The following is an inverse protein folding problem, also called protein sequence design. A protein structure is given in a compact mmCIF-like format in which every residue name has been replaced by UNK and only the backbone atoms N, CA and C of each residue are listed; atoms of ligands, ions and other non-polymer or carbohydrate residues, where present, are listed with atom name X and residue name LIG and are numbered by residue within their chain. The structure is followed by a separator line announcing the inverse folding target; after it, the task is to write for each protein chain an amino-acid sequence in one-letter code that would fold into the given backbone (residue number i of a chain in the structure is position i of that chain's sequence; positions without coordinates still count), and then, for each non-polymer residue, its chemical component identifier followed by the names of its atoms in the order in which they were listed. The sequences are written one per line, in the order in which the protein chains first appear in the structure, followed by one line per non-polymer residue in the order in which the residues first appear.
data_IF_964173413774
#
_entry.id   IF_964173413774
#
_cell.length_a   1.000
_cell.length_b   1.000
_cell.length_c   1.000
_cell.angle_alpha   90.00
_cell.angle_beta   90.00
_cell.angle_gamma   90.00
#
_symmetry.space_group_name_H-M   'P 1'
#
loop_
_entity.id
_entity.type
_entity.pdbx_description
1 polymer ?
#
# COMPACT_ATOMS: atom_id res chain seq x y z
N UNK A 1 1.75 -2.30 8.55
CA UNK A 1 0.81 -2.27 7.47
C UNK A 1 1.71 -3.17 6.41
N UNK A 2 1.38 -3.64 6.17
CA UNK A 2 2.52 -4.07 4.59
C UNK A 2 1.83 -4.14 3.31
N UNK A 3 2.08 -4.54 2.44
CA UNK A 3 2.14 -4.59 1.25
C UNK A 3 0.96 -6.43 0.84
N UNK A 4 -0.14 -6.39 -0.02
CA UNK A 4 -1.08 -7.31 -0.54
C UNK A 4 -0.02 -8.70 -0.24
N UNK A 5 1.24 -8.37 -1.15
CA UNK A 5 1.79 -10.22 -1.18
C UNK A 5 2.76 -10.32 -0.16
N UNK A 6 3.14 -9.37 0.51
CA UNK A 6 3.68 -9.34 1.94
C UNK A 6 2.90 -9.63 3.22
N UNK A 7 1.48 -9.25 2.99
CA UNK A 7 0.14 -10.02 3.83
C UNK A 7 0.39 -11.31 3.75
N UNK A 8 0.19 -11.96 1.80
CA UNK A 8 0.03 -13.28 2.11
C UNK A 8 1.05 -14.17 2.31
N UNK A 9 2.14 -13.34 2.19
CA UNK A 9 3.10 -14.18 3.35
C UNK A 9 3.22 -14.03 4.68
N UNK A 10 2.98 -13.30 5.46
CA UNK A 10 2.50 -13.52 6.86
C UNK A 10 1.31 -14.38 7.31
N UNK A 11 0.31 -14.42 6.05
CA UNK A 11 -0.93 -15.74 6.33
C UNK A 11 -0.59 -16.86 5.97
N UNK A 12 0.32 -17.31 5.27
CA UNK A 12 1.46 -18.39 4.86
C UNK A 12 2.29 -18.91 6.08
N UNK A 13 2.56 -17.78 6.34
CA UNK A 13 3.62 -18.06 7.80
C UNK A 13 2.87 -18.79 9.37
N UNK A 14 2.03 -18.50 9.29
CA UNK A 14 0.89 -18.82 10.34
C UNK A 14 0.69 -17.45 11.30
N UNK A 15 1.44 -16.43 11.19
CA UNK A 15 1.29 -14.97 11.80
C UNK A 15 0.11 -14.35 12.16
N UNK A 16 -0.58 -14.60 10.81
CA UNK A 16 -2.19 -14.13 11.45
C UNK A 16 -2.80 -14.52 11.89
N UNK A 17 -3.69 -14.47 13.20
CA UNK A 17 -4.80 -15.18 13.54
C UNK A 17 -6.64 -13.83 13.00
N UNK A 18 -7.25 -14.46 12.75
CA UNK A 18 -8.55 -14.18 12.96
C UNK A 18 -9.16 -14.98 14.29
N UNK A 19 -9.78 -13.70 14.85
CA UNK A 19 -10.66 -14.21 15.78
C UNK A 19 -9.92 -15.21 17.33
N UNK A 20 -8.57 -15.46 16.56
CA UNK A 20 -7.73 -16.22 17.82
C UNK A 20 -7.06 -17.79 16.96
N UNK A 21 -8.01 -17.60 15.60
CA UNK A 21 -7.68 -18.65 14.63
C UNK A 21 -6.76 -18.54 13.36
N UNK A 22 -6.02 -19.71 13.10
CA UNK A 22 -5.51 -19.05 11.79
C UNK A 22 -6.32 -19.19 10.52
N UNK A 23 -6.54 -18.44 10.19
CA UNK A 23 -7.35 -18.36 8.92
C UNK A 23 -6.68 -19.36 7.41
N UNK A 24 -7.98 -20.53 6.57
CA UNK A 24 -7.65 -21.04 5.89
C UNK A 24 -6.37 -20.69 4.27
N UNK A 25 -6.37 -21.87 3.83
CA UNK A 25 -5.16 -21.18 2.41
C UNK A 25 -5.73 -20.97 1.69
N UNK A 26 -7.21 -20.79 1.38
CA UNK A 26 -8.24 -20.77 0.26
C UNK A 26 -8.59 -18.71 0.28
N UNK A 27 -8.25 -18.61 1.74
CA UNK A 27 -8.83 -16.90 2.32
C UNK A 27 -10.10 -17.17 2.96
N UNK A 28 -10.02 -15.93 3.55
CA UNK A 28 -11.44 -15.78 4.73
C UNK A 28 -11.75 -14.29 4.64
N UNK A 29 -13.20 -14.26 4.23
CA UNK A 29 -13.85 -12.95 3.91
C UNK A 29 -14.14 -12.63 5.18
N UNK A 30 -13.98 -11.40 6.13
CA UNK A 30 -13.44 -10.71 7.59
C UNK A 30 -14.79 -9.27 7.41
N UNK A 31 -15.38 -9.22 8.46
CA UNK A 31 -16.14 -8.55 8.98
C UNK A 31 -15.52 -7.62 9.58
N UNK A 32 -14.97 -6.73 9.19
CA UNK A 32 -14.77 -5.33 10.06
C UNK A 32 -14.52 -4.53 11.36
N UNK A 33 -16.06 -4.91 11.17
CA UNK A 33 -17.10 -4.75 12.71
C UNK A 33 -16.97 -5.53 13.76
N UNK A 34 -17.01 -6.59 13.32
CA UNK A 34 -16.97 -8.09 14.36
C UNK A 34 -15.62 -8.57 14.28
N UNK A 35 -15.20 -8.93 13.70
CA UNK A 35 -13.99 -9.70 13.16
C UNK A 35 -12.25 -9.31 14.20
N UNK A 36 -11.67 -9.99 15.27
CA UNK A 36 -9.92 -9.18 15.32
C UNK A 36 -9.28 -9.81 14.33
N UNK A 37 -8.58 -9.23 13.76
CA UNK A 37 -7.14 -9.40 13.35
C UNK A 37 -5.96 -9.16 13.90
N UNK A 38 -5.52 -10.31 14.51
CA UNK A 38 -3.73 -9.91 14.58
C UNK A 38 -3.00 -10.75 13.98
N UNK A 39 -2.01 -9.70 14.05
CA UNK A 39 -0.35 -10.66 13.58
C UNK A 39 0.60 -10.25 14.61
N UNK A 40 1.45 -11.45 14.78
CA UNK A 40 2.19 -11.78 15.84
C UNK A 40 1.60 -11.21 16.75
N UNK A 41 0.39 -12.50 17.32
CA UNK A 41 -0.47 -11.35 18.72
C UNK A 41 -0.49 -9.93 18.83
N UNK A 42 -0.26 -8.77 17.87
CA UNK A 42 -0.86 -7.31 17.61
C UNK A 42 -2.20 -6.99 17.20
N UNK A 43 -2.81 -6.53 17.49
CA UNK A 43 -4.18 -6.33 16.89
C UNK A 43 -3.69 -5.44 15.88
N UNK A 44 -4.53 -5.73 15.01
CA UNK A 44 -4.40 -4.87 13.54
C UNK A 44 -5.90 -3.37 13.42
N UNK A 45 -5.39 -2.10 13.15
CA UNK A 45 -5.91 -1.38 13.14
C UNK A 45 -6.22 -1.62 11.80
N UNK A 46 -7.67 -0.78 11.36
CA UNK A 46 -8.15 -0.32 10.15
C UNK A 46 -7.48 1.26 10.50
N UNK A 47 -7.19 1.74 8.79
CA UNK A 47 -7.23 2.80 8.91
C UNK A 47 -8.37 3.97 9.02
N UNK A 48 -8.09 5.26 9.93
CA UNK A 48 -8.99 5.93 10.31
C UNK A 48 -9.09 7.14 9.50
N UNK A 49 -7.70 7.53 8.72
CA UNK A 49 -7.75 8.73 7.76
C UNK A 49 -6.40 8.25 6.88
N UNK A 50 -6.98 8.47 5.51
CA UNK A 50 -6.11 8.46 4.21
C UNK A 50 -5.38 9.98 4.42
N UNK A 51 -4.23 9.29 3.25
CA UNK A 51 -3.60 10.27 2.65
C UNK A 51 -3.48 10.23 1.53
N UNK A 52 -3.37 11.95 0.74
CA UNK A 52 -3.28 12.22 -1.13
C UNK A 52 -2.34 12.99 -0.70
N UNK A 53 -1.20 12.58 -2.31
CA UNK A 53 -0.68 13.32 -2.12
C UNK A 53 -0.73 14.07 -4.20
N UNK A 54 -0.39 15.70 -4.50
CA UNK A 54 -0.92 15.37 -6.07
C UNK A 54 0.88 15.91 -5.99
N UNK A 55 1.32 14.96 -6.89
CA UNK A 55 3.01 15.20 -7.37
C UNK A 55 2.99 15.18 -8.69
N UNK A 56 3.68 16.88 -9.32
CA UNK A 56 4.11 16.74 -10.05
C UNK A 56 5.56 16.11 -10.59
N UNK A 57 5.28 14.78 -11.52
CA UNK A 57 6.51 13.83 -11.09
C UNK A 57 7.35 14.56 -12.52
N UNK A 58 8.88 14.80 -11.49
CA UNK A 58 10.18 15.46 -12.47
C UNK A 58 10.53 13.97 -13.31
N UNK A 59 11.11 14.58 -14.41
CA UNK A 59 12.08 13.58 -15.49
C UNK A 59 12.84 12.86 -15.23
N UNK A 60 13.17 11.84 -15.50
CA UNK A 60 14.04 10.93 -14.87
C UNK A 60 13.90 9.97 -13.48
N UNK A 61 12.42 10.62 -12.79
CA UNK A 61 12.08 10.26 -11.52
C UNK A 61 11.21 8.54 -12.10
N UNK A 62 11.15 7.96 -11.63
CA UNK A 62 10.15 6.44 -12.02
C UNK A 62 9.45 6.08 -10.81
N UNK A 63 8.05 5.29 -11.35
CA UNK A 63 7.30 5.42 -10.38
C UNK A 63 6.88 3.77 -9.97
N UNK A 64 7.64 3.81 -8.91
CA UNK A 64 7.59 2.62 -8.25
C UNK A 64 7.76 2.88 -6.46
N UNK A 65 6.73 1.72 -6.04
CA UNK A 65 7.27 1.96 -4.40
C UNK A 65 8.81 1.03 -3.89
N UNK A 66 9.50 0.64 -4.35
CA UNK A 66 10.55 -0.14 -4.38
C UNK A 66 11.18 0.13 -5.97
N UNK A 67 12.53 -0.05 -5.65
CA UNK A 67 13.68 0.34 -6.77
C UNK A 67 14.63 -0.94 -6.30
N UNK A 68 15.22 -1.22 -7.05
CA UNK A 68 16.66 -2.75 -7.24
C UNK A 68 17.63 -2.11 -7.93
N UNK A 69 17.76 -1.15 -8.48
CA UNK A 69 19.02 -0.35 -9.17
C UNK A 69 19.18 1.01 -8.98
N UNK A 70 18.79 1.20 -7.59
CA UNK A 70 19.72 2.88 -7.06
C UNK A 70 18.69 3.99 -7.93
N UNK A 71 17.69 3.99 -8.73
CA UNK A 71 17.10 5.11 -9.44
C UNK A 71 16.27 5.64 -8.51
N UNK A 72 15.91 7.07 -8.63
CA UNK A 72 15.17 8.27 -7.46
C UNK A 72 13.75 7.69 -8.23
N UNK A 73 13.41 7.68 -7.24
CA UNK A 73 11.56 7.15 -7.21
C UNK A 73 10.93 8.17 -6.50
N UNK A 74 9.30 8.42 -7.82
CA UNK A 74 8.44 9.08 -6.93
C UNK A 74 8.36 9.24 -4.93
N UNK A 75 8.89 8.05 -4.75
CA UNK A 75 9.06 8.06 -3.10
C UNK A 75 10.03 8.99 -2.81
N UNK A 76 10.92 8.96 -3.15
CA UNK A 76 12.77 10.04 -2.82
C UNK A 76 11.92 11.28 -2.95
N UNK A 77 11.88 11.49 -4.33
CA UNK A 77 10.76 13.03 -4.55
C UNK A 77 10.19 14.00 -3.53
N UNK A 78 9.38 13.20 -2.90
CA UNK A 78 8.28 13.56 -1.59
C UNK A 78 9.12 13.64 -0.32
N UNK A 79 10.49 12.67 -0.30
CA UNK A 79 10.98 12.75 0.79
C UNK A 79 10.66 12.44 2.13
N UNK A 80 10.49 13.43 3.13
CA UNK A 80 9.78 12.73 4.33
C UNK A 80 8.44 12.89 4.72
N UNK A 81 7.73 13.48 4.00
CA UNK A 81 5.97 13.56 3.68
C UNK A 81 5.75 12.32 3.41
N UNK A 82 6.24 11.25 2.52
CA UNK A 82 5.73 10.25 2.35
C UNK A 82 5.93 8.64 3.15
N UNK A 83 6.63 9.32 4.54
CA UNK A 83 6.99 8.56 5.04
C UNK A 83 6.95 8.61 6.73
N UNK A 84 5.73 9.62 6.95
CA UNK A 84 4.56 10.06 7.74
C UNK A 84 3.44 9.36 8.16
N UNK A 85 4.13 8.15 8.90
CA UNK A 85 3.23 7.26 9.00
C UNK A 85 2.28 6.20 8.03
N UNK A 86 1.98 6.38 7.30
CA UNK A 86 1.84 5.38 6.18
C UNK A 86 2.43 5.36 5.10
N UNK A 87 2.56 4.21 4.36
CA UNK A 87 3.30 4.14 3.07
C UNK A 87 2.51 3.96 2.36
N UNK A 88 2.72 5.69 1.71
CA UNK A 88 1.74 5.62 0.28
C UNK A 88 2.56 4.81 -0.79
N UNK A 89 1.71 4.69 -1.93
CA UNK A 89 2.10 4.33 -3.58
C UNK A 89 1.45 5.09 -4.25
N UNK A 90 1.56 4.92 -5.49
CA UNK A 90 1.61 5.81 -6.78
C UNK A 90 -0.04 5.03 -7.21
N UNK A 91 -0.77 6.14 -7.51
CA UNK A 91 -2.11 5.72 -8.13
C UNK A 91 -2.19 6.05 -9.90
N UNK A 92 -1.70 4.49 -10.37
CA UNK A 92 -1.43 4.49 -12.11
C UNK A 92 0.01 4.90 -11.93
N UNK A 93 0.79 5.37 -13.35
CA UNK A 93 1.94 4.91 -13.89
C UNK A 93 2.39 6.39 -15.19
N UNK A 94 3.55 6.89 -14.40
CA UNK A 94 4.11 7.72 -15.62
C UNK A 94 5.60 6.97 -15.67
N UNK A 95 5.71 6.70 -17.02
CA UNK A 95 6.94 6.50 -17.25
C UNK A 95 8.31 7.12 -17.04
N UNK A 96 9.48 6.73 -17.31
CA UNK A 96 10.61 7.71 -16.53
C UNK A 96 11.11 9.01 -16.88
N UNK A 97 10.54 8.88 -18.45
CA UNK A 97 10.81 10.07 -19.12
C UNK A 97 9.53 10.96 -19.42
N UNK A 98 8.70 10.50 -18.71
CA UNK A 98 7.05 11.56 -19.17
C UNK A 98 7.20 12.54 -17.43
N UNK A 99 6.98 13.69 -17.58
CA UNK A 99 6.71 14.47 -16.10
C UNK A 99 4.78 14.98 -16.42
N UNK A 100 4.69 15.22 -15.01
CA UNK A 100 3.27 15.93 -15.04
C UNK A 100 2.56 15.23 -13.77
N UNK A 101 1.33 14.97 -13.94
CA UNK A 101 0.60 15.10 -12.48
C UNK A 101 0.38 13.34 -12.48
N UNK A 102 0.85 13.05 -11.16
CA UNK A 102 0.75 11.39 -10.52
C UNK A 102 0.16 11.95 -8.55
N UNK A 103 -0.72 11.38 -8.81
CA UNK A 103 -1.45 10.98 -7.52
C UNK A 103 -0.36 9.97 -6.45
N UNK A 104 -0.61 9.85 -5.09
CA UNK A 104 0.16 9.35 -4.19
C UNK A 104 -1.04 9.10 -3.05
N UNK A 105 -1.30 7.67 -2.51
CA UNK A 105 -1.73 7.59 -1.69
C UNK A 105 -1.92 5.96 -1.05
N UNK A 106 -2.83 6.42 0.54
CA UNK A 106 -2.55 5.05 1.24
C UNK A 106 -3.89 4.14 1.38
N UNK A 107 -4.84 4.96 0.11
CA UNK A 107 -6.37 4.34 0.34
C UNK A 107 -6.34 3.68 -1.24
N UNK A 108 -6.02 2.19 -0.63
CA UNK A 108 -6.41 1.36 -2.14
C UNK A 108 -7.70 1.19 -2.66
N UNK A 109 -8.78 1.77 -2.36
CA UNK A 109 -10.23 1.72 -2.92
C UNK A 109 -9.88 2.48 -4.19
N UNK A 110 -9.71 3.70 -3.50
CA UNK A 110 -9.40 5.19 -4.23
C UNK A 110 -8.50 5.10 -5.86
N UNK A 111 -6.79 4.20 -4.71
CA UNK A 111 -6.46 4.25 -6.32
C UNK A 111 -7.09 2.90 -7.14
N UNK A 112 -7.82 1.85 -6.88
CA UNK A 112 -8.29 0.79 -7.40
C UNK A 112 -9.49 1.62 -8.61
N UNK A 113 -9.80 2.03 -7.98
CA UNK A 113 -11.36 2.96 -9.05
C UNK A 113 -10.84 3.64 -9.91
N UNK A 114 -9.46 4.39 -9.75
CA UNK A 114 -8.81 5.96 -10.82
C UNK A 114 -7.74 5.11 -11.93
N UNK A 115 -7.56 3.75 -11.34
CA UNK A 115 -6.60 2.79 -12.58
C UNK A 115 -7.21 1.78 -12.95
N UNK A 116 -8.39 1.30 -12.51
CA UNK A 116 -9.12 0.20 -12.98
C UNK A 116 -9.82 0.79 -14.46
N UNK A 117 -9.65 0.06 -15.92
CA UNK A 117 -10.14 0.39 -16.51
C UNK A 117 -11.73 0.21 -16.67
N UNK A 118 -12.75 -0.02 -16.28
CA UNK A 118 -13.70 -0.33 -16.35
C UNK A 118 -14.72 1.00 -15.22
#
# INVERSE_FOLDING_TARGET
MASRRAADRLIASGSVRVNGERPPAEGLLIDPDKDRVTVDGKPVKLATRHRYVMLNKPLGAITTARDEASRTTVLDVIGAEGSLGHRLFPVGRLDADSTGLLLLTDDGDLAYRLTHPR
#
